data_IF_690159918338
#
_entry.id   IF_690159918338
#
_cell.length_a   1.000
_cell.length_b   1.000
_cell.length_c   1.000
_cell.angle_alpha   90.00
_cell.angle_beta   90.00
_cell.angle_gamma   90.00
#
_symmetry.space_group_name_H-M   'P 1'
#
loop_
_entity.id
_entity.type
_entity.pdbx_description
1 polymer ?
#
# COMPACT_ATOMS: atom_id res chain seq x y z
N UNK A 1 11.87 -17.61 -0.17
CA UNK A 1 9.72 -16.79 -0.18
C UNK A 1 9.24 -17.56 -1.38
N UNK A 2 8.06 -18.13 -1.57
CA UNK A 2 7.77 -18.93 -2.11
C UNK A 2 6.80 -18.16 -3.61
N UNK A 3 6.57 -17.00 -2.82
CA UNK A 3 6.13 -15.64 -4.28
C UNK A 3 7.57 -15.96 -5.41
N UNK A 4 8.43 -15.52 -5.16
CA UNK A 4 9.65 -15.49 -5.89
C UNK A 4 9.84 -16.70 -6.83
N UNK A 5 9.74 -17.90 -5.84
CA UNK A 5 10.00 -19.17 -6.68
C UNK A 5 8.97 -19.54 -7.47
N UNK A 6 8.00 -18.83 -7.39
CA UNK A 6 6.54 -19.09 -8.19
C UNK A 6 6.10 -17.95 -9.39
N UNK A 7 7.69 -17.33 -9.49
CA UNK A 7 7.77 -16.28 -10.08
C UNK A 7 6.20 -15.10 -10.33
N UNK A 8 5.76 -15.09 -9.37
CA UNK A 8 4.10 -14.40 -8.31
C UNK A 8 4.86 -13.19 -8.79
N UNK A 9 4.78 -12.03 -9.72
CA UNK A 9 4.76 -10.52 -8.99
C UNK A 9 4.04 -9.67 -7.89
N UNK A 10 5.05 -9.24 -6.84
CA UNK A 10 4.26 -8.65 -5.68
C UNK A 10 4.70 -7.56 -6.08
N UNK A 11 4.49 -6.57 -5.06
CA UNK A 11 4.39 -4.99 -4.37
C UNK A 11 3.90 -5.14 -2.84
N UNK A 12 5.12 -4.82 -1.83
CA UNK A 12 4.85 -4.84 -0.56
C UNK A 12 5.78 -3.90 -0.20
N UNK A 13 4.67 -3.20 1.04
CA UNK A 13 5.33 -2.15 2.00
C UNK A 13 5.86 -2.74 2.86
N UNK A 14 7.55 -1.91 3.10
CA UNK A 14 8.29 -2.70 3.97
C UNK A 14 8.15 -1.39 5.25
N UNK A 15 8.68 -1.73 6.03
CA UNK A 15 9.16 -1.08 7.41
C UNK A 15 10.21 -0.05 7.42
N UNK A 16 10.86 1.12 7.55
CA UNK A 16 11.70 1.77 8.07
C UNK A 16 13.27 0.98 8.23
N UNK A 17 12.39 0.12 9.60
CA UNK A 17 13.65 -0.79 10.83
C UNK A 17 14.15 -1.94 9.36
N UNK A 18 13.63 -2.24 8.79
CA UNK A 18 13.99 -3.52 7.56
C UNK A 18 15.17 -3.35 7.12
N UNK A 19 16.27 -3.70 7.15
CA UNK A 19 17.70 -4.30 7.12
C UNK A 19 17.84 -4.61 5.45
N UNK A 20 18.45 -3.69 4.32
CA UNK A 20 18.81 -3.90 3.24
C UNK A 20 20.42 -4.74 3.42
N UNK A 21 20.59 -5.99 2.50
CA UNK A 21 22.00 -6.41 2.07
C UNK A 21 22.21 -5.78 1.06
N UNK A 22 23.58 -4.92 0.70
CA UNK A 22 23.74 -4.93 -0.37
C UNK A 22 25.85 -4.98 -0.45
N UNK A 23 26.54 -5.89 -1.13
CA UNK A 23 27.41 -5.65 -1.23
C UNK A 23 28.40 -6.17 -0.12
N UNK A 24 27.70 -7.18 0.78
CA UNK A 24 28.24 -7.81 1.97
C UNK A 24 27.87 -6.68 3.14
N UNK A 25 27.52 -5.88 3.08
CA UNK A 25 27.31 -4.26 4.04
C UNK A 25 25.97 -4.39 4.13
N UNK A 26 25.17 -4.16 5.38
CA UNK A 26 24.01 -3.91 5.52
C UNK A 26 23.39 -2.43 6.37
N UNK A 27 22.50 -2.00 5.23
CA UNK A 27 22.59 -0.89 5.50
C UNK A 27 20.45 -0.91 5.82
N UNK A 28 20.20 -0.11 6.89
CA UNK A 28 19.12 0.49 7.58
C UNK A 28 18.70 1.19 6.09
N UNK A 29 17.68 0.51 5.89
CA UNK A 29 16.44 1.38 4.77
C UNK A 29 16.35 3.10 4.81
N UNK A 30 16.04 3.49 6.10
CA UNK A 30 16.10 4.72 7.20
C UNK A 30 17.79 5.08 5.93
N UNK A 31 18.90 4.82 6.11
CA UNK A 31 20.20 5.64 5.72
C UNK A 31 20.01 5.39 4.11
N UNK A 32 19.30 4.44 3.02
CA UNK A 32 19.35 4.42 1.80
C UNK A 32 18.28 5.83 1.34
N UNK A 33 17.33 5.93 2.35
CA UNK A 33 16.38 6.89 1.70
C UNK A 33 16.34 8.62 2.60
N UNK A 34 17.55 8.19 3.29
CA UNK A 34 17.86 9.68 4.25
C UNK A 34 17.61 11.02 3.32
N UNK A 35 18.26 10.88 2.17
CA UNK A 35 18.70 12.16 1.12
C UNK A 35 17.07 12.76 0.68
N UNK A 36 15.94 11.50 0.70
CA UNK A 36 15.20 12.18 0.04
C UNK A 36 13.83 13.33 0.43
N UNK A 37 13.77 14.39 0.21
CA UNK A 37 12.94 15.14 0.26
C UNK A 37 11.28 15.05 0.11
N UNK A 38 10.72 15.58 1.20
CA UNK A 38 8.63 15.16 1.08
C UNK A 38 8.48 15.81 -0.14
N UNK A 39 7.62 15.00 -0.64
CA UNK A 39 6.79 15.02 -1.46
C UNK A 39 7.80 14.05 -2.67
N UNK A 40 9.28 13.87 -2.75
CA UNK A 40 10.40 13.34 -3.53
C UNK A 40 9.85 11.75 -3.67
N UNK A 41 10.33 11.18 -5.06
CA UNK A 41 10.11 9.92 -4.77
C UNK A 41 11.58 9.27 -5.37
N UNK A 42 12.23 8.18 -4.74
CA UNK A 42 13.13 7.20 -5.44
C UNK A 42 13.54 5.92 -5.31
N UNK A 43 13.67 5.33 -6.65
CA UNK A 43 13.95 3.86 -6.84
C UNK A 43 15.26 3.60 -7.07
N UNK A 44 15.71 2.55 -6.39
CA UNK A 44 16.48 1.81 -6.19
C UNK A 44 17.29 1.38 -7.79
N UNK A 45 18.15 1.37 -8.48
CA UNK A 45 17.97 0.70 -9.86
C UNK A 45 18.64 -0.44 -9.56
N UNK A 46 19.35 -0.82 -8.48
CA UNK A 46 20.11 -2.02 -8.53
C UNK A 46 18.60 -2.95 -7.33
N UNK A 47 19.03 -3.84 -7.49
CA UNK A 47 17.97 -5.10 -6.44
C UNK A 47 19.24 -5.09 -5.21
N UNK A 48 18.14 -5.02 -4.36
CA UNK A 48 19.00 -5.24 -3.14
C UNK A 48 18.52 -6.40 -2.26
N UNK A 49 19.00 -7.20 -1.44
CA UNK A 49 18.73 -8.04 -0.44
C UNK A 49 17.96 -8.03 0.56
N UNK A 50 16.75 -8.16 0.87
CA UNK A 50 15.81 -7.84 1.76
C UNK A 50 15.61 -9.06 2.69
N UNK A 51 16.03 -9.41 3.87
CA UNK A 51 16.13 -10.89 4.16
C UNK A 51 16.68 -12.01 3.30
N UNK A 52 15.90 -12.88 2.89
CA UNK A 52 16.38 -13.71 1.95
C UNK A 52 16.13 -13.37 0.56
N UNK A 53 15.01 -12.33 0.27
CA UNK A 53 15.09 -11.82 -1.39
C UNK A 53 15.38 -10.88 -1.75
N UNK A 54 16.29 -11.04 -3.02
CA UNK A 54 16.73 -10.35 -4.25
C UNK A 54 15.66 -9.37 -4.58
N UNK A 55 14.91 -7.62 -4.43
CA UNK A 55 13.98 -7.14 -4.51
C UNK A 55 14.34 -5.60 -5.34
N UNK A 56 13.38 -5.05 -6.12
CA UNK A 56 13.68 -3.84 -6.46
C UNK A 56 12.68 -3.13 -5.07
N UNK A 57 13.78 -1.55 -4.88
CA UNK A 57 13.33 -1.26 -3.72
C UNK A 57 12.92 0.39 -4.26
N UNK A 58 11.49 1.06 -3.67
CA UNK A 58 10.66 2.69 -4.17
C UNK A 58 10.98 2.86 -2.77
N UNK A 59 11.19 4.44 -2.40
CA UNK A 59 10.57 4.88 -1.36
C UNK A 59 10.48 6.13 -1.95
N UNK A 60 9.30 6.78 -1.17
CA UNK A 60 8.75 7.91 -1.67
C UNK A 60 8.33 8.62 -0.10
N UNK A 61 8.98 9.75 0.17
CA UNK A 61 8.33 10.34 1.62
C UNK A 61 7.39 11.50 1.06
N UNK A 62 6.52 11.14 2.40
CA UNK A 62 5.14 11.48 2.66
C UNK A 62 5.15 12.73 2.83
N UNK A 63 4.13 13.10 2.61
CA UNK A 63 3.65 14.91 3.58
C UNK A 63 3.98 15.02 4.54
N UNK A 64 3.56 13.79 5.24
CA UNK A 64 3.05 14.03 6.76
C UNK A 64 4.90 13.71 7.42
N UNK A 65 5.84 13.36 6.76
CA UNK A 65 7.54 13.01 6.79
C UNK A 65 7.76 11.82 6.71
N UNK A 66 6.65 11.11 6.74
CA UNK A 66 6.79 8.97 6.89
C UNK A 66 7.45 9.00 5.67
N UNK A 67 8.00 7.90 5.67
CA UNK A 67 8.93 7.32 4.65
C UNK A 67 7.72 5.64 4.29
N UNK A 68 7.44 5.92 2.99
CA UNK A 68 6.75 4.80 2.49
C UNK A 68 7.88 3.96 1.66
N UNK A 69 8.06 2.86 1.72
CA UNK A 69 9.20 1.97 1.45
C UNK A 69 8.36 0.85 0.93
N UNK A 70 8.42 0.41 -0.28
CA UNK A 70 8.04 -0.69 -1.53
C UNK A 70 8.73 -1.47 -1.86
N UNK A 71 9.02 -2.60 -1.46
CA UNK A 71 9.48 -3.71 -2.31
C UNK A 71 9.07 -4.41 -3.30
N UNK A 72 9.55 -4.55 -4.59
CA UNK A 72 8.64 -5.39 -5.59
C UNK A 72 9.58 -6.36 -6.31
N UNK A 73 8.78 -7.31 -7.03
CA UNK A 73 9.90 -8.67 -8.00
C UNK A 73 10.68 -8.11 -8.90
N UNK A 74 9.51 -7.15 -9.73
CA UNK A 74 10.05 -5.99 -10.77
C UNK A 74 9.70 -4.70 -11.14
N UNK A 75 10.75 -4.11 -11.84
CA UNK A 75 11.32 -2.62 -11.92
C UNK A 75 9.36 -2.44 -12.77
N UNK A 76 8.84 -1.13 -11.90
CA UNK A 76 7.93 -0.73 -12.92
C UNK A 76 8.03 0.84 -12.86
N UNK A 77 7.48 1.44 -13.64
CA UNK A 77 7.17 3.52 -14.01
C UNK A 77 7.16 3.68 -12.54
N UNK A 78 5.85 3.40 -12.42
CA UNK A 78 4.97 4.32 -11.60
C UNK A 78 4.56 3.27 -10.22
N UNK A 79 5.56 2.80 -9.28
CA UNK A 79 5.44 1.69 -8.33
C UNK A 79 4.55 2.68 -7.16
N UNK A 80 4.77 3.79 -7.05
CA UNK A 80 3.36 3.92 -6.28
C UNK A 80 2.24 4.29 -6.63
N UNK A 81 1.77 4.90 -7.77
CA UNK A 81 0.15 4.73 -8.43
C UNK A 81 -0.33 3.61 -8.39
N UNK A 82 0.64 2.66 -8.62
CA UNK A 82 -0.40 1.35 -8.30
C UNK A 82 0.04 0.56 -6.97
N UNK A 83 0.73 1.38 -6.04
CA UNK A 83 0.17 0.68 -4.58
C UNK A 83 -0.64 1.67 -4.20
N UNK A 84 -1.31 2.83 -4.58
CA UNK A 84 -2.47 3.80 -4.45
C UNK A 84 -3.54 2.53 -4.69
N UNK A 85 -3.93 2.32 -5.46
CA UNK A 85 -5.10 1.24 -5.61
C UNK A 85 -5.20 0.25 -4.69
N UNK A 86 -4.22 -0.36 -3.80
CA UNK A 86 -4.58 -0.94 -2.85
C UNK A 86 -4.66 0.03 -1.64
N UNK A 87 -4.10 1.31 -1.23
CA UNK A 87 -5.02 1.92 -0.15
C UNK A 87 -6.85 2.66 -0.48
N UNK A 88 -7.06 2.61 -1.86
CA UNK A 88 -8.69 2.41 -1.90
C UNK A 88 -8.98 1.03 -1.64
N UNK A 89 -8.58 0.05 -1.86
CA UNK A 89 -9.24 -0.91 -0.91
C UNK A 89 -9.21 -1.06 0.50
N UNK A 90 -7.92 -0.63 1.02
CA UNK A 90 -7.87 -0.59 2.33
C UNK A 90 -8.57 0.12 3.13
N UNK A 91 -8.90 1.57 2.98
CA UNK A 91 -9.96 2.23 2.73
C UNK A 91 -11.95 1.80 2.79
N UNK A 92 -11.87 1.02 1.33
CA UNK A 92 -13.72 0.47 1.50
C UNK A 92 -13.32 -0.89 2.66
N UNK A 93 -12.32 -1.21 2.98
CA UNK A 93 -12.15 -2.30 3.74
C UNK A 93 -12.37 -1.57 5.43
N UNK A 94 -11.92 -0.48 5.42
CA UNK A 94 -11.91 0.23 7.10
C UNK A 94 -13.57 0.54 7.18
N UNK A 95 -14.05 1.12 5.98
CA UNK A 95 -15.77 1.06 5.77
C UNK A 95 -16.35 0.00 6.20
N UNK A 96 -16.24 -0.65 6.30
CA UNK A 96 -16.76 -2.27 5.84
C UNK A 96 -16.72 -2.36 7.35
N UNK A 97 -15.69 -2.59 8.32
CA UNK A 97 -15.27 -2.68 9.58
C UNK A 97 -15.40 -2.21 10.84
N UNK A 98 -15.55 -0.41 10.27
CA UNK A 98 -16.00 0.06 11.40
C UNK A 98 -16.01 1.32 11.72
N UNK A 99 -16.15 2.03 10.34
CA UNK A 99 -16.54 3.31 9.87
C UNK A 99 -17.52 3.83 8.96
N UNK A 100 -18.28 2.75 8.91
CA UNK A 100 -19.56 2.68 8.39
C UNK A 100 -20.18 1.34 8.87
N UNK A 101 -20.49 0.57 8.16
CA UNK A 101 -21.15 -0.68 8.38
C UNK A 101 -21.28 -1.65 9.32
N UNK A 102 -20.03 -1.62 10.27
CA UNK A 102 -19.58 -2.04 11.33
C UNK A 102 -19.85 -3.31 11.04
N UNK A 103 -19.71 -4.12 10.31
CA UNK A 103 -20.15 -5.63 10.34
C UNK A 103 -19.06 -6.47 10.94
N UNK A 104 -18.51 -6.17 12.23
CA UNK A 104 -17.72 -6.58 13.13
C UNK A 104 -18.95 -6.45 14.13
N UNK A 105 -19.37 -5.95 14.30
CA UNK A 105 -20.38 -5.96 15.11
C UNK A 105 -21.83 -6.75 14.86
N UNK A 106 -22.42 -6.99 14.04
CA UNK A 106 -23.44 -7.00 13.83
C UNK A 106 -23.71 -8.49 13.46
N UNK A 107 -22.37 -9.16 14.00
CA UNK A 107 -22.95 -10.37 14.17
C UNK A 107 -23.52 -11.47 13.15
N UNK A 108 -23.23 -10.99 11.82
CA UNK A 108 -23.90 -11.74 10.65
C UNK A 108 -23.12 -13.19 10.59
N UNK A 109 -23.76 -14.23 10.77
CA UNK A 109 -23.38 -15.45 10.67
C UNK A 109 -23.66 -16.24 9.46
N UNK A 110 -25.09 -15.55 9.17
CA UNK A 110 -25.60 -16.43 7.53
C UNK A 110 -24.98 -15.80 6.37
N UNK A 111 -24.54 -17.00 5.70
CA UNK A 111 -23.71 -16.17 4.28
C UNK A 111 -24.42 -15.45 3.41
N UNK A 112 -25.50 -15.88 2.95
CA UNK A 112 -26.76 -14.90 2.51
C UNK A 112 -27.52 -13.48 2.57
N UNK A 113 -26.98 -13.29 3.95
CA UNK A 113 -27.23 -11.85 4.18
C UNK A 113 -25.91 -11.29 4.46
N UNK A 114 -24.62 -11.77 4.20
CA UNK A 114 -23.52 -11.41 4.38
C UNK A 114 -23.40 -10.33 1.92
N UNK A 115 -24.06 -11.97 1.39
CA UNK A 115 -23.94 -11.62 0.09
C UNK A 115 -24.85 -10.67 -0.19
N UNK A 116 -25.84 -10.36 0.57
CA UNK A 116 -26.60 -9.29 -0.01
C UNK A 116 -26.28 -7.77 0.38
N UNK A 117 -25.59 -7.79 1.87
CA UNK A 117 -24.83 -6.40 2.12
C UNK A 117 -23.56 -6.30 1.17
N UNK A 118 -23.01 -7.50 1.02
CA UNK A 118 -21.69 -7.27 -0.39
C UNK A 118 -22.68 -6.21 -1.41
N UNK A 119 -23.21 -6.55 -1.64
CA UNK A 119 -24.28 -6.41 -3.28
C UNK A 119 -24.60 -4.75 -3.29
N UNK A 120 -25.20 -4.76 -1.75
CA UNK A 120 -25.50 -3.09 -1.61
C UNK A 120 -24.71 -2.00 -1.91
N UNK A 121 -23.34 -2.65 -1.30
CA UNK A 121 -22.13 -2.12 -0.59
C UNK A 121 -22.04 -1.39 -2.35
N UNK A 122 -21.80 -3.27 -3.04
CA UNK A 122 -21.03 -2.57 -4.31
C UNK A 122 -21.55 -1.54 -5.26
N UNK A 123 -23.39 -1.83 -5.12
CA UNK A 123 -24.03 -1.07 -6.03
C UNK A 123 -23.75 0.63 -5.73
N UNK A 124 -23.87 1.50 -3.91
CA UNK A 124 -23.63 2.23 -3.44
C UNK A 124 -22.24 2.70 -4.12
N UNK A 125 -20.88 2.02 -4.06
CA UNK A 125 -19.82 2.16 -4.33
C UNK A 125 -19.75 1.80 -6.15
N UNK A 126 -20.58 1.64 -6.90
CA UNK A 126 -20.69 2.08 -8.17
C UNK A 126 -20.92 3.09 -8.52
N UNK A 127 -22.24 3.49 -7.79
CA UNK A 127 -22.90 5.12 -7.95
C UNK A 127 -22.39 6.41 -7.62
N UNK A 128 -21.42 6.08 -6.53
CA UNK A 128 -20.28 6.96 -6.08
C UNK A 128 -19.07 6.88 -7.21
N UNK A 129 -18.58 5.89 -7.54
CA UNK A 129 -17.49 6.58 -8.38
C UNK A 129 -17.75 6.95 -9.94
N UNK A 130 -19.38 6.34 -10.30
CA UNK A 130 -20.16 7.26 -11.43
C UNK A 130 -20.37 8.67 -11.36
N UNK A 131 -20.63 9.05 -10.29
CA UNK A 131 -20.56 10.52 -9.75
C UNK A 131 -19.59 11.15 -9.65
N UNK A 132 -18.18 10.17 -9.33
CA UNK A 132 -16.98 11.16 -9.05
C UNK A 132 -16.49 11.52 -9.88
N UNK A 133 -16.25 10.89 -11.42
CA UNK A 133 -15.79 11.93 -12.36
C UNK A 133 -15.25 13.22 -12.61
N UNK A 134 -15.91 13.78 -11.73
CA UNK A 134 -15.43 15.04 -11.48
C UNK A 134 -14.32 15.05 -10.65
N UNK A 135 -12.93 15.19 -10.88
CA UNK A 135 -11.81 15.09 -10.00
C UNK A 135 -11.71 14.31 -8.49
N UNK A 136 -11.12 13.23 -8.57
CA UNK A 136 -10.73 12.45 -7.97
C UNK A 136 -9.71 13.35 -7.10
N UNK A 137 -9.82 14.56 -6.86
CA UNK A 137 -8.50 15.61 -6.43
C UNK A 137 -7.04 14.51 -5.66
N UNK A 138 -6.54 14.75 -6.06
CA UNK A 138 -4.92 14.34 -5.78
C UNK A 138 -4.69 13.90 -4.02
N UNK A 139 -5.21 12.43 -4.14
CA UNK A 139 -5.51 12.01 -2.89
C UNK A 139 -3.75 11.89 -2.36
N UNK A 140 -4.02 12.83 -1.29
CA UNK A 140 -3.12 13.46 -0.84
C UNK A 140 -2.19 12.54 0.43
N UNK A 141 -1.11 12.22 0.18
CA UNK A 141 -0.46 11.11 0.94
C UNK A 141 -0.41 11.49 2.18
N UNK A 142 -0.09 12.95 2.48
CA UNK A 142 -0.38 13.57 3.98
C UNK A 142 -1.32 12.77 4.66
N UNK A 143 -2.36 12.51 4.28
CA UNK A 143 -3.42 12.16 5.28
C UNK A 143 -3.63 10.71 5.42
N UNK A 144 -2.50 9.77 5.45
CA UNK A 144 -2.62 8.54 5.78
C UNK A 144 -1.53 8.44 7.48
N UNK A 145 -0.99 9.26 7.79
CA UNK A 145 -0.12 9.25 8.79
C UNK A 145 -0.84 9.44 10.11
N UNK A 146 -2.16 10.17 9.92
CA UNK A 146 -3.27 10.49 10.95
C UNK A 146 -3.84 8.99 11.95
N UNK A 147 -3.86 7.62 10.73
CA UNK A 147 -4.75 6.48 11.26
C UNK A 147 -3.82 5.54 11.63
N UNK A 148 -2.52 5.36 11.61
CA UNK A 148 -1.57 4.46 12.52
C UNK A 148 -1.24 4.76 13.93
N UNK A 149 -2.04 5.33 14.81
CA UNK A 149 -2.15 5.85 16.40
C UNK A 149 -3.05 4.80 16.77
#
# INVERSE_FOLDING_TARGET
MWLIRQGIPFWIRIKESQLAHAQGQTHAMKRLFESLRVGESRGIRRRLKVSECSVYLSALRLDSGELLILAASHKRAAPFTVYQRRWEIENLFQCLKGRGFHLESTHITHPERISTMMAVITLGFFWHTKRGSGKIGSFNLSKSSRMAA
#
